data_IF_563243670139
#
_entry.id   IF_563243670139
#
_cell.length_a   1.000
_cell.length_b   1.000
_cell.length_c   1.000
_cell.angle_alpha   90.00
_cell.angle_beta   90.00
_cell.angle_gamma   90.00
#
_symmetry.space_group_name_H-M   'P 1'
#
loop_
_entity.id
_entity.type
_entity.pdbx_description
1 polymer ?
#
# COMPACT_ATOMS: atom_id res chain seq x y z
N UNK A 1 0.04 -22.46 36.23
CA UNK A 1 -1.17 -21.62 35.14
C UNK A 1 -0.01 -21.35 33.36
N UNK A 2 -0.75 -22.32 32.87
CA UNK A 2 -0.27 -21.78 31.36
C UNK A 2 -0.62 -21.02 30.85
N UNK A 3 0.05 -20.13 29.99
CA UNK A 3 -0.46 -19.38 29.39
C UNK A 3 -1.19 -19.48 28.03
N UNK A 4 -2.64 -19.00 27.74
CA UNK A 4 -3.25 -19.44 26.26
C UNK A 4 -2.55 -18.78 25.20
N UNK A 5 -2.03 -19.60 24.65
CA UNK A 5 -2.20 -19.28 23.23
C UNK A 5 -3.15 -18.59 22.31
N UNK A 6 -3.36 -17.78 21.70
CA UNK A 6 -4.16 -17.45 20.94
C UNK A 6 -4.30 -18.48 19.59
N UNK A 7 -5.69 -19.05 19.05
CA UNK A 7 -5.66 -19.79 18.32
C UNK A 7 -5.25 -19.15 16.91
N UNK A 8 -4.58 -19.56 15.64
CA UNK A 8 -5.06 -19.68 14.49
C UNK A 8 -4.92 -18.16 13.58
N UNK A 9 -4.18 -17.20 13.45
CA UNK A 9 -4.04 -16.39 12.37
C UNK A 9 -3.00 -16.88 11.48
N UNK A 10 -3.27 -18.02 10.72
CA UNK A 10 -2.50 -18.15 9.34
C UNK A 10 -1.55 -17.02 8.72
N UNK A 11 -0.07 -16.44 9.54
CA UNK A 11 0.60 -15.59 8.24
C UNK A 11 0.48 -15.66 7.07
N UNK A 12 -0.58 -15.25 6.40
CA UNK A 12 -0.94 -15.22 4.70
C UNK A 12 -0.03 -14.27 4.25
N UNK A 13 1.27 -14.65 3.72
CA UNK A 13 2.25 -13.97 3.57
C UNK A 13 1.22 -13.08 1.88
N UNK A 14 1.50 -11.63 2.41
CA UNK A 14 1.42 -10.61 1.31
C UNK A 14 1.59 -10.74 -0.11
N UNK A 15 0.49 -11.37 -0.50
CA UNK A 15 0.22 -11.71 -2.10
C UNK A 15 1.31 -10.38 -2.77
N UNK A 16 2.28 -10.92 -3.70
CA UNK A 16 2.91 -10.35 -4.33
C UNK A 16 1.71 -9.32 -5.33
N UNK A 17 2.58 -7.96 -5.50
CA UNK A 17 1.61 -6.89 -6.39
C UNK A 17 1.57 -7.08 -8.16
N UNK A 18 0.05 -7.29 -8.62
CA UNK A 18 -0.24 -7.68 -9.50
C UNK A 18 -0.19 -9.60 -9.82
N UNK A 19 -0.07 -9.91 -8.80
CA UNK A 19 -0.95 -11.38 -8.26
C UNK A 19 -2.36 -11.44 -8.00
N UNK A 20 -3.26 -12.26 -8.37
CA UNK A 20 -3.97 -12.77 -8.28
C UNK A 20 -4.64 -12.89 -7.09
N UNK A 21 -5.21 -12.36 -5.91
CA UNK A 21 -5.87 -13.35 -4.88
C UNK A 21 -7.43 -12.74 -4.40
N UNK A 22 -8.15 -13.22 -3.21
CA UNK A 22 -9.07 -13.71 -2.85
C UNK A 22 -9.03 -13.14 -2.03
N UNK A 23 -9.97 -11.51 -2.03
CA UNK A 23 -10.44 -11.14 -0.27
C UNK A 23 -11.23 -11.79 0.81
N UNK A 24 -10.86 -11.53 1.57
CA UNK A 24 -11.91 -11.56 2.70
C UNK A 24 -13.37 -11.82 2.43
N UNK A 25 -13.92 -11.56 2.15
CA UNK A 25 -15.09 -11.17 1.61
C UNK A 25 -15.09 -11.82 0.25
N UNK A 26 -14.67 -12.82 -0.21
CA UNK A 26 -14.88 -13.82 -1.26
C UNK A 26 -14.58 -13.12 -2.78
N UNK A 27 -14.42 -11.61 -2.67
CA UNK A 27 -14.13 -11.16 -4.28
C UNK A 27 -12.80 -11.50 -4.97
N UNK A 28 -12.32 -12.00 -6.09
CA UNK A 28 -11.08 -11.97 -6.78
C UNK A 28 -10.73 -10.44 -6.81
N UNK A 29 -9.36 -10.19 -6.38
CA UNK A 29 -8.74 -8.90 -6.64
C UNK A 29 -7.49 -9.66 -7.37
N UNK A 30 -6.74 -8.59 -7.74
CA UNK A 30 -5.09 -8.32 -8.24
C UNK A 30 -4.74 -7.26 -7.38
N UNK A 31 -3.81 -7.60 -6.55
CA UNK A 31 -3.19 -6.75 -5.66
C UNK A 31 -2.16 -5.63 -6.38
N UNK A 32 -2.46 -4.69 -5.49
CA UNK A 32 -2.37 -3.24 -5.88
C UNK A 32 -2.89 -2.85 -7.42
N UNK A 33 -3.39 -3.33 -8.38
CA UNK A 33 -4.30 -3.22 -9.12
C UNK A 33 -3.70 -2.88 -10.44
N UNK A 34 -2.32 -3.55 -10.06
CA UNK A 34 -1.68 -4.09 -11.64
C UNK A 34 -1.51 -4.84 -12.08
N UNK A 35 -2.15 -5.64 -13.50
CA UNK A 35 -2.47 -6.18 -14.38
C UNK A 35 -0.83 -6.39 -15.41
N UNK A 36 -0.23 -7.13 -15.25
CA UNK A 36 1.00 -7.21 -16.11
C UNK A 36 0.22 -7.61 -17.79
N UNK A 37 1.16 -6.91 -18.47
CA UNK A 37 0.69 -7.55 -20.02
C UNK A 37 1.98 -7.37 -20.16
N UNK A 38 1.61 -7.43 -22.15
CA UNK A 38 3.16 -7.81 -22.89
C UNK A 38 4.56 -6.75 -22.59
N UNK A 39 3.45 -5.32 -22.30
CA UNK A 39 4.97 -4.27 -22.12
C UNK A 39 5.38 -4.72 -20.46
N UNK A 40 4.40 -5.20 -19.57
CA UNK A 40 5.07 -5.27 -18.00
C UNK A 40 6.23 -5.93 -17.99
N UNK A 41 7.36 -6.37 -18.76
CA UNK A 41 8.78 -6.82 -19.01
C UNK A 41 9.59 -6.04 -19.48
N UNK A 42 9.09 -4.94 -20.13
CA UNK A 42 9.58 -3.91 -20.46
C UNK A 42 10.10 -2.70 -19.89
N UNK A 43 11.47 -2.84 -19.44
CA UNK A 43 11.94 -2.06 -18.42
C UNK A 43 11.80 -0.30 -19.04
N UNK A 44 11.14 0.43 -17.40
CA UNK A 44 10.90 1.71 -17.82
C UNK A 44 12.51 2.90 -18.30
N UNK A 45 12.59 2.84 -19.50
CA UNK A 45 14.56 2.81 -19.46
C UNK A 45 14.55 4.55 -19.25
N UNK A 46 13.62 5.01 -18.76
CA UNK A 46 13.75 6.89 -18.72
C UNK A 46 13.22 7.21 -17.48
N UNK A 47 14.18 7.82 -17.04
CA UNK A 47 13.74 8.58 -15.62
C UNK A 47 12.69 9.61 -15.86
N UNK A 48 11.58 9.31 -14.79
CA UNK A 48 10.36 10.64 -15.17
C UNK A 48 10.83 11.95 -15.43
N UNK A 49 10.14 12.71 -16.22
CA UNK A 49 10.33 14.29 -16.54
C UNK A 49 10.01 15.20 -14.86
N UNK A 50 11.34 15.71 -14.96
CA UNK A 50 11.38 16.93 -13.64
C UNK A 50 9.79 17.40 -13.18
N UNK A 51 9.17 17.76 -13.90
CA UNK A 51 7.50 18.30 -13.28
C UNK A 51 6.94 17.24 -12.81
N UNK A 52 6.94 16.23 -13.58
CA UNK A 52 6.43 14.48 -12.48
C UNK A 52 6.98 14.10 -11.39
N UNK A 53 7.94 14.41 -10.77
CA UNK A 53 9.10 13.88 -9.55
C UNK A 53 8.05 14.65 -8.53
N UNK A 54 8.11 14.46 -7.51
CA UNK A 54 7.97 14.24 -6.22
C UNK A 54 9.00 14.04 -4.80
N UNK A 55 9.10 14.64 -3.95
CA UNK A 55 10.11 14.15 -2.70
C UNK A 55 10.00 13.27 -1.70
N UNK A 56 10.41 13.08 -1.24
CA UNK A 56 9.99 11.51 -0.49
C UNK A 56 8.79 12.21 0.66
N UNK A 57 7.60 11.81 0.87
CA UNK A 57 6.84 12.29 2.40
C UNK A 57 7.62 12.00 3.68
N UNK A 58 7.53 13.41 3.90
CA UNK A 58 8.20 13.75 4.95
C UNK A 58 7.48 14.76 5.88
N UNK A 59 7.52 14.54 7.37
CA UNK A 59 6.49 15.72 8.01
C UNK A 59 5.98 15.18 8.99
N UNK A 60 5.66 16.37 10.50
CA UNK A 60 5.02 15.45 11.45
C UNK A 60 3.85 15.38 10.97
N UNK A 61 2.99 15.55 10.66
CA UNK A 61 1.53 15.58 9.90
C UNK A 61 1.50 14.07 9.09
N UNK A 62 1.95 13.80 8.12
CA UNK A 62 2.26 12.37 7.38
C UNK A 62 2.51 10.99 8.20
N UNK A 63 3.63 11.71 9.81
CA UNK A 63 3.94 10.66 10.24
C UNK A 63 2.75 9.92 10.98
N UNK A 64 2.39 11.14 11.82
CA UNK A 64 0.87 10.91 12.62
C UNK A 64 -0.03 10.02 12.20
N UNK A 65 -0.55 10.69 11.22
CA UNK A 65 -1.74 9.89 10.21
C UNK A 65 -1.03 8.37 9.38
N UNK A 66 0.45 8.26 9.16
CA UNK A 66 0.59 6.89 8.26
C UNK A 66 1.09 6.13 9.68
N UNK A 67 1.25 6.35 11.14
CA UNK A 67 1.02 5.79 12.12
C UNK A 67 -0.19 5.26 12.98
N UNK A 68 -1.04 6.27 12.52
CA UNK A 68 -2.55 5.97 13.14
C UNK A 68 -3.29 4.64 11.89
N UNK A 69 -2.96 5.02 10.58
CA UNK A 69 -2.98 4.13 9.63
C UNK A 69 -2.29 2.58 9.62
N UNK A 70 -1.08 2.49 10.39
CA UNK A 70 -0.25 1.24 10.60
C UNK A 70 -1.30 0.50 12.21
N UNK A 71 -1.21 1.23 12.99
CA UNK A 71 -2.02 1.11 14.24
C UNK A 71 -3.47 0.54 14.49
N UNK A 72 -4.08 0.92 13.55
CA UNK A 72 -5.38 0.34 13.26
C UNK A 72 -5.62 -0.40 12.29
N UNK A 73 -4.66 -1.10 11.67
CA UNK A 73 -4.44 -1.94 10.28
C UNK A 73 -5.81 -1.46 9.40
N UNK A 74 -5.67 -0.08 9.18
CA UNK A 74 -6.60 0.41 8.06
C UNK A 74 -6.09 0.43 7.07
N UNK A 75 -7.07 0.30 6.09
CA UNK A 75 -6.64 0.69 4.24
C UNK A 75 -7.35 1.81 3.90
N UNK A 76 -6.30 2.31 3.50
CA UNK A 76 -6.91 3.86 2.51
C UNK A 76 -6.34 3.91 1.05
N UNK A 77 -6.99 4.69 0.34
CA UNK A 77 -6.79 4.92 -0.82
C UNK A 77 -5.52 5.50 -1.17
N UNK A 78 -4.81 6.48 -0.28
CA UNK A 78 -3.50 7.35 -0.61
C UNK A 78 -2.47 5.78 -0.17
N UNK A 79 -2.74 5.09 0.57
CA UNK A 79 -1.57 3.92 0.55
C UNK A 79 -1.91 3.08 -0.31
N UNK A 80 -3.20 2.64 -0.87
CA UNK A 80 -3.26 1.40 -1.79
C UNK A 80 -2.36 1.92 -3.08
N UNK A 81 -3.15 3.02 -3.32
CA UNK A 81 -2.65 3.79 -4.54
C UNK A 81 -1.11 4.06 -4.76
N UNK A 82 -0.21 3.75 -3.35
CA UNK A 82 1.24 5.01 -3.97
C UNK A 82 1.14 6.45 -4.19
N UNK A 83 -0.13 7.18 -4.20
CA UNK A 83 -0.89 8.73 -4.49
C UNK A 83 0.74 9.08 -4.04
N UNK A 84 1.07 10.34 -5.09
CA UNK A 84 2.23 10.97 -4.84
C UNK A 84 1.72 12.25 -4.32
N UNK A 85 0.45 12.74 -3.76
CA UNK A 85 0.41 13.82 -2.76
C UNK A 85 0.18 13.10 -1.26
N UNK A 86 0.10 11.91 -1.08
CA UNK A 86 -0.24 11.79 0.33
C UNK A 86 0.34 12.07 1.09
N UNK A 87 1.38 12.91 1.08
CA UNK A 87 2.61 13.54 2.29
C UNK A 87 1.72 14.77 2.35
N UNK A 88 1.13 15.80 1.19
CA UNK A 88 0.53 17.15 1.08
C UNK A 88 -0.61 16.61 2.11
N UNK A 89 -1.93 15.66 1.70
CA UNK A 89 -2.96 15.32 2.09
C UNK A 89 -3.05 14.54 3.55
N UNK A 90 -2.40 14.10 4.13
CA UNK A 90 -1.75 14.07 5.40
C UNK A 90 -1.62 14.77 6.25
N UNK A 91 -0.71 15.74 5.94
CA UNK A 91 -0.26 16.68 6.28
C UNK A 91 -1.22 18.04 6.78
N UNK A 92 -2.19 17.85 6.02
CA UNK A 92 -3.41 18.82 6.19
C UNK A 92 -4.81 18.65 6.61
N UNK A 93 -4.27 17.01 6.69
CA UNK A 93 -5.87 16.87 7.99
C UNK A 93 -6.48 15.61 6.90
N UNK A 94 -6.32 15.62 5.31
CA UNK A 94 -7.79 15.55 4.35
C UNK A 94 -7.23 14.35 3.63
#
# INVERSE_FOLDING_TARGET
>A
MKPRTPAGEAAHARPAPGSKFISPQGTRAVKDGIRPNDNSSVADVGPKPPWLRIRAPSGEGYERVRDIVKTHSLNTVCAESKCPNIAECWGRGT
#
